data_IF_508522053245
#
_entry.id   IF_508522053245
#
_cell.length_a   1.000
_cell.length_b   1.000
_cell.length_c   1.000
_cell.angle_alpha   90.00
_cell.angle_beta   90.00
_cell.angle_gamma   90.00
#
_symmetry.space_group_name_H-M   'P 1'
#
loop_
_entity.id
_entity.type
_entity.pdbx_description
1 polymer ?
#
# COMPACT_ATOMS: atom_id res chain seq x y z
N UNK A 1 -12.10 -7.52 8.97
CA UNK A 1 -12.41 -6.70 9.23
C UNK A 1 -13.02 -5.18 8.56
N UNK A 2 -13.24 -4.00 8.63
CA UNK A 2 -13.81 -3.22 7.46
C UNK A 2 -12.88 -2.53 7.21
N UNK A 3 -12.38 -2.86 5.94
CA UNK A 3 -11.50 -1.97 5.20
C UNK A 3 -11.73 -1.18 4.26
N UNK A 4 -12.71 -0.10 4.67
CA UNK A 4 -13.25 0.97 3.70
C UNK A 4 -12.96 1.71 2.59
N UNK A 5 -11.49 2.51 3.14
CA UNK A 5 -10.40 2.80 2.48
C UNK A 5 -9.82 1.67 1.38
N UNK A 6 -9.40 0.78 1.79
CA UNK A 6 -9.21 -0.15 0.83
C UNK A 6 -9.95 -0.70 -0.29
N UNK A 7 -10.76 -0.68 0.22
CA UNK A 7 -12.18 -1.48 -0.39
C UNK A 7 -12.77 0.10 -1.86
N UNK A 8 -12.44 1.39 -0.99
CA UNK A 8 -12.83 2.30 -2.06
C UNK A 8 -11.31 2.51 -3.21
N UNK A 9 -10.11 2.00 -2.65
CA UNK A 9 -9.07 2.56 -3.92
C UNK A 9 -9.46 1.17 -4.69
N UNK A 10 -9.68 0.03 -4.42
CA UNK A 10 -9.97 -0.74 -5.40
C UNK A 10 -11.09 -0.73 -6.36
N UNK A 11 -11.97 -0.28 -5.78
CA UNK A 11 -13.35 -0.03 -6.70
C UNK A 11 -12.99 1.13 -7.37
N UNK A 12 -11.97 2.70 -7.03
CA UNK A 12 -12.01 3.20 -8.09
C UNK A 12 -10.83 3.83 -8.45
N UNK A 13 -9.96 2.70 -8.18
CA UNK A 13 -8.32 3.39 -8.36
C UNK A 13 -8.03 4.29 -7.64
N UNK A 14 -6.93 4.87 -8.39
CA UNK A 14 -5.98 5.65 -7.56
C UNK A 14 -5.64 6.89 -8.30
N UNK A 15 -6.19 6.95 -9.17
CA UNK A 15 -6.11 7.77 -10.58
C UNK A 15 -4.32 8.32 -11.00
N UNK A 16 -3.82 7.40 -10.95
CA UNK A 16 -2.19 7.48 -11.53
C UNK A 16 -1.56 7.60 -10.48
N UNK A 17 -1.90 8.23 -9.47
CA UNK A 17 -0.96 8.54 -8.03
C UNK A 17 -1.09 7.57 -6.60
N UNK A 18 -0.01 7.75 -6.26
CA UNK A 18 0.05 7.22 -4.51
C UNK A 18 -0.98 7.72 -3.53
N UNK A 19 -1.51 7.03 -3.44
CA UNK A 19 -3.35 7.00 -2.60
C UNK A 19 -2.93 6.40 -0.78
N UNK A 20 -2.82 6.97 0.26
CA UNK A 20 -1.75 6.93 1.39
C UNK A 20 -3.59 5.83 2.37
N UNK A 21 -3.18 5.10 3.07
CA UNK A 21 -3.98 4.21 4.34
C UNK A 21 -3.19 4.21 5.35
N UNK A 22 -4.06 4.69 6.40
CA UNK A 22 -3.12 4.56 7.61
C UNK A 22 -3.53 3.21 8.16
N UNK A 23 -2.53 2.80 8.98
CA UNK A 23 -2.66 1.88 9.63
C UNK A 23 -3.02 2.03 11.01
N UNK A 24 -3.97 0.59 12.10
CA UNK A 24 -4.33 1.20 13.33
C UNK A 24 -3.27 0.82 14.16
N UNK A 25 -2.23 0.78 13.99
CA UNK A 25 -1.29 0.71 14.68
C UNK A 25 0.20 1.88 14.43
N UNK A 26 -0.65 3.08 13.45
CA UNK A 26 0.24 4.57 13.44
C UNK A 26 1.36 4.43 12.00
N UNK A 27 1.14 3.35 11.71
CA UNK A 27 2.14 3.30 10.44
C UNK A 27 1.08 3.49 9.09
N UNK A 28 1.75 3.79 7.73
CA UNK A 28 1.16 3.43 6.75
C UNK A 28 1.49 3.19 5.09
N UNK A 29 0.63 2.95 4.16
CA UNK A 29 1.11 2.05 3.32
C UNK A 29 0.38 3.00 1.97
N UNK A 30 0.98 3.14 0.79
CA UNK A 30 0.56 3.95 -0.16
C UNK A 30 0.25 2.83 -1.60
N UNK A 31 -0.88 3.29 -1.79
CA UNK A 31 -0.96 2.25 -3.09
C UNK A 31 -1.43 2.99 -4.51
N UNK A 32 -1.15 2.56 -5.85
CA UNK A 32 -1.52 2.76 -6.98
C UNK A 32 -1.90 1.62 -7.71
N UNK A 33 -3.16 2.34 -8.13
CA UNK A 33 -3.26 0.93 -9.00
C UNK A 33 -4.99 1.59 -10.07
N UNK A 34 -5.19 0.90 -10.98
CA UNK A 34 -6.40 1.36 -11.62
C UNK A 34 -7.74 0.08 -11.08
N UNK A 35 -8.96 1.55 -11.35
CA UNK A 35 -10.18 0.81 -10.79
C UNK A 35 -10.66 -0.07 -11.38
N UNK A 36 -11.05 -1.49 -10.34
CA UNK A 36 -11.54 -2.79 -10.32
C UNK A 36 -10.85 -3.95 -10.84
N UNK A 37 -9.43 -3.14 -10.17
CA UNK A 37 -8.10 -4.15 -10.62
C UNK A 37 -8.36 -5.56 -9.35
N UNK A 38 -8.20 -6.83 -9.56
CA UNK A 38 -7.59 -7.62 -7.80
C UNK A 38 -6.32 -7.20 -7.88
N UNK A 39 -5.18 -6.47 -8.41
CA UNK A 39 -4.06 -5.66 -8.09
C UNK A 39 -3.66 -4.75 -7.92
N UNK A 40 -3.22 -4.22 -6.93
CA UNK A 40 -2.25 -2.71 -7.25
C UNK A 40 -1.22 -3.05 -7.88
N UNK A 41 -1.11 -1.65 -9.16
CA UNK A 41 0.26 -1.78 -9.51
C UNK A 41 1.77 -1.49 -8.38
N UNK A 42 1.63 -0.65 -7.69
CA UNK A 42 2.39 -0.13 -6.63
C UNK A 42 2.08 -0.66 -5.70
N UNK A 43 2.55 -0.71 -4.47
CA UNK A 43 2.61 -0.86 -2.72
C UNK A 43 3.55 -0.27 -2.14
N UNK A 44 3.76 0.97 -1.92
CA UNK A 44 4.54 1.60 -1.00
C UNK A 44 4.49 1.41 0.64
N UNK A 45 5.72 0.62 1.36
CA UNK A 45 5.01 0.60 2.84
C UNK A 45 6.47 1.31 3.67
N UNK A 46 5.85 2.17 4.19
CA UNK A 46 7.12 2.88 5.48
C UNK A 46 7.62 1.93 6.05
N UNK A 47 9.28 2.29 6.44
CA UNK A 47 10.01 1.57 7.62
C UNK A 47 9.50 0.97 8.59
N UNK A 48 9.46 -0.23 8.78
CA UNK A 48 9.28 -0.91 9.74
C UNK A 48 7.82 -1.75 9.68
N UNK A 49 6.94 -1.88 8.69
CA UNK A 49 6.08 -2.94 7.72
C UNK A 49 6.75 -3.72 7.41
N UNK A 50 6.90 -4.73 8.18
CA UNK A 50 6.83 -6.34 7.68
C UNK A 50 6.06 -6.36 6.62
N UNK A 51 6.69 -7.45 5.29
CA UNK A 51 5.80 -8.44 4.73
C UNK A 51 5.78 -9.73 4.99
N UNK A 52 4.66 -10.53 5.12
CA UNK A 52 4.64 -11.72 5.02
C UNK A 52 5.62 -12.29 4.00
N UNK A 53 6.08 -12.91 4.45
CA UNK A 53 6.56 -14.57 2.99
C UNK A 53 6.11 -15.28 2.08
N UNK A 54 5.69 -14.44 1.00
CA UNK A 54 4.68 -15.13 0.25
C UNK A 54 4.89 -14.71 -0.81
N UNK A 55 4.63 -15.64 -1.96
CA UNK A 55 4.40 -15.02 -3.47
C UNK A 55 3.74 -13.93 -3.96
N UNK A 56 2.76 -13.23 -3.11
CA UNK A 56 2.40 -11.73 -3.04
C UNK A 56 3.54 -10.78 -3.02
N UNK A 57 4.58 -10.66 -1.98
CA UNK A 57 5.43 -9.70 -2.42
C UNK A 57 6.47 -9.70 -2.39
N UNK A 58 6.77 -10.78 -3.13
CA UNK A 58 7.86 -11.31 -4.43
C UNK A 58 8.81 -9.73 -5.08
N UNK A 59 7.75 -9.45 -6.08
CA UNK A 59 7.79 -7.89 -6.90
C UNK A 59 8.67 -6.78 -6.07
N UNK A 60 9.47 -7.13 -4.76
CA UNK A 60 10.42 -5.80 -4.55
C UNK A 60 11.16 -5.25 -5.04
N UNK A 61 10.96 -3.99 -4.78
CA UNK A 61 12.15 -2.77 -6.19
C UNK A 61 12.43 -1.76 -5.07
N UNK A 62 13.70 -2.33 -4.69
CA UNK A 62 14.77 -1.15 -4.50
C UNK A 62 15.30 0.12 -4.98
N UNK A 63 15.09 -0.31 -6.24
CA UNK A 63 15.54 0.70 -6.91
C UNK A 63 14.94 1.81 -7.43
N UNK A 64 13.70 1.59 -7.68
CA UNK A 64 12.62 2.79 -8.40
C UNK A 64 12.09 3.41 -6.86
N UNK A 65 12.56 3.49 -5.76
CA UNK A 65 12.41 3.87 -4.84
C UNK A 65 13.57 5.09 -4.70
N UNK A 66 14.53 4.45 -4.55
CA UNK A 66 16.06 5.42 -4.48
C UNK A 66 16.23 6.28 -5.79
N UNK A 67 15.16 6.02 -6.72
CA UNK A 67 15.00 6.98 -8.35
C UNK A 67 14.44 8.27 -8.04
N UNK A 68 12.94 7.50 -7.12
CA UNK A 68 11.61 8.98 -7.29
C UNK A 68 12.24 9.56 -5.53
N UNK A 69 13.17 9.24 -4.26
CA UNK A 69 13.10 9.93 -3.52
C UNK A 69 14.33 10.76 -3.61
N UNK A 70 14.39 11.47 -5.34
CA UNK A 70 15.74 12.74 -5.22
C UNK A 70 17.40 12.48 -4.18
N UNK A 71 17.16 11.44 -3.90
CA UNK A 71 18.49 10.92 -3.44
C UNK A 71 18.26 11.14 -1.79
N UNK A 72 17.04 11.34 -0.97
CA UNK A 72 17.16 11.02 0.39
C UNK A 72 17.03 9.34 -0.06
N UNK A 73 16.84 9.09 2.10
CA UNK A 73 17.38 7.68 2.13
C UNK A 73 15.59 7.06 1.82
N UNK A 74 15.39 6.63 0.94
CA UNK A 74 13.78 5.97 0.83
C UNK A 74 13.93 4.88 1.82
N UNK A 75 13.52 5.30 3.32
CA UNK A 75 13.69 3.95 3.97
C UNK A 75 12.46 2.75 4.06
N UNK A 76 11.13 3.06 3.08
CA UNK A 76 10.20 1.99 2.66
C UNK A 76 10.68 1.31 1.95
N UNK A 77 9.63 0.39 1.80
CA UNK A 77 9.94 -0.81 0.57
C UNK A 77 8.68 -1.10 -0.75
N UNK A 78 8.89 -0.79 -1.78
CA UNK A 78 7.63 -0.88 -2.77
C UNK A 78 8.19 -2.05 -3.60
N UNK A 79 6.55 -2.71 -3.88
CA UNK A 79 6.38 -3.94 -4.29
C UNK A 79 5.37 -3.68 -5.63
N UNK A 80 5.72 -4.13 -6.63
CA UNK A 80 4.71 -4.31 -7.38
C UNK A 80 3.32 -5.33 -7.76
N UNK A 81 2.55 -5.27 -8.58
CA UNK A 81 1.52 -6.33 -8.74
C UNK A 81 0.84 -6.57 -7.54
N UNK A 82 1.24 -6.23 -6.60
CA UNK A 82 0.47 -6.91 -5.47
C UNK A 82 -1.02 -7.29 -4.80
N UNK A 83 -1.61 -8.68 -4.72
CA UNK A 83 -3.01 -8.54 -4.93
C UNK A 83 -3.56 -7.66 -3.49
N UNK A 84 -5.34 -7.06 -4.01
CA UNK A 84 -5.62 -6.29 -3.43
C UNK A 84 -5.84 -6.84 -1.78
N UNK A 85 -6.22 -8.66 -2.11
CA UNK A 85 -6.44 -9.77 -0.45
C UNK A 85 -5.32 -9.40 -0.46
N UNK A 86 -3.78 -9.17 -0.34
CA UNK A 86 -2.72 -9.27 0.52
C UNK A 86 -2.72 -7.56 1.50
N UNK A 87 -2.91 -6.86 0.15
CA UNK A 87 -3.10 -5.63 0.97
C UNK A 87 -3.82 -5.93 1.84
N UNK A 88 -5.17 -6.32 2.18
CA UNK A 88 -6.12 -6.37 3.53
C UNK A 88 -5.47 -7.30 4.34
N UNK A 89 -5.11 -8.72 3.88
CA UNK A 89 -4.11 -9.20 5.03
C UNK A 89 -3.18 -8.58 5.91
N UNK A 90 -2.25 -7.59 5.48
CA UNK A 90 -1.44 -7.07 5.61
C UNK A 90 -2.59 -5.97 6.91
N UNK A 91 -3.45 -5.24 6.23
CA UNK A 91 -3.83 -3.95 7.30
C UNK A 91 -4.64 -4.73 8.09
N UNK A 92 -5.01 -6.61 8.20
CA UNK A 92 -5.98 -6.26 9.07
C UNK A 92 -4.75 -7.11 10.37
N UNK A 93 -3.36 -7.54 10.16
CA UNK A 93 -2.25 -8.04 10.92
C UNK A 93 -1.91 -6.65 11.69
N UNK A 94 -2.12 -5.22 11.20
CA UNK A 94 -2.29 -4.15 12.02
C UNK A 94 -3.07 -3.73 12.76
N UNK A 95 -4.17 -4.56 12.78
CA UNK A 95 -5.53 -3.63 13.76
C UNK A 95 -6.23 -3.08 12.88
N UNK A 96 -6.20 -3.35 11.53
CA UNK A 96 -7.24 -2.48 10.43
C UNK A 96 -6.84 -1.15 10.08
N UNK A 97 -7.41 -0.23 9.06
CA UNK A 97 -7.54 0.78 8.93
C UNK A 97 -7.52 1.44 10.59
N UNK A 98 -6.69 2.67 9.78
CA UNK A 98 -6.82 3.71 10.95
C UNK A 98 -7.41 4.63 11.27
N UNK A 99 -8.01 5.48 12.03
CA UNK A 99 -9.54 6.24 12.08
C UNK A 99 -9.53 7.12 11.51
N UNK A 100 -7.95 8.03 11.19
CA UNK A 100 -8.16 8.89 9.95
C UNK A 100 -7.33 8.38 8.60
N UNK A 101 -8.18 8.91 7.95
CA UNK A 101 -7.86 8.56 6.72
C UNK A 101 -7.84 9.82 5.54
N UNK A 102 -7.24 9.89 4.25
CA UNK A 102 -7.32 11.01 3.57
C UNK A 102 -8.36 11.02 3.00
N UNK A 103 -9.10 12.55 2.75
CA UNK A 103 -10.25 12.67 2.31
C UNK A 103 -10.50 11.99 0.99
N UNK A 104 -11.56 11.23 0.77
CA UNK A 104 -11.71 10.45 -0.92
C UNK A 104 -12.09 11.84 -1.66
N UNK A 105 -11.29 11.82 -2.22
CA UNK A 105 -10.76 13.10 -3.15
C UNK A 105 -12.08 12.97 -4.30
#
# INVERSE_FOLDING_TARGET
MITARLDYLAAHGTDGNYRRIFLADGKGLSVKGQPGNAQFEEVYLVEGVDVPNSEAWEGEDQWELWLTSDGEDATGRLFYDVPVSAVRALIEEHGGEGAEQDPIG
#
